data_IF_037419550260
#
_entry.id   IF_037419550260
#
_cell.length_a   1.000
_cell.length_b   1.000
_cell.length_c   1.000
_cell.angle_alpha   90.00
_cell.angle_beta   90.00
_cell.angle_gamma   90.00
#
_symmetry.space_group_name_H-M   'P 1'
#
loop_
_entity.id
_entity.type
_entity.pdbx_description
1 polymer ?
#
# COMPACT_ATOMS: atom_id res chain seq x y z
N UNK A 1 -15.34 19.18 -13.14
CA UNK A 1 -15.99 17.57 -13.14
C UNK A 1 -15.00 16.74 -11.98
N UNK A 2 -14.66 16.38 -11.14
CA UNK A 2 -13.90 15.84 -10.51
C UNK A 2 -13.62 14.19 -10.78
N UNK A 3 -12.47 13.71 -11.24
CA UNK A 3 -12.15 12.35 -11.73
C UNK A 3 -12.73 11.13 -10.70
N UNK A 4 -13.42 10.20 -10.67
CA UNK A 4 -13.48 9.11 -10.34
C UNK A 4 -12.44 8.93 -9.36
N UNK A 5 -12.01 8.34 -8.62
CA UNK A 5 -11.18 7.86 -7.73
C UNK A 5 -11.06 6.08 -8.14
N UNK A 6 -9.95 5.82 -7.63
CA UNK A 6 -9.08 4.46 -8.43
C UNK A 6 -9.62 3.45 -6.64
N UNK A 7 -10.60 2.35 -7.15
CA UNK A 7 -10.84 1.63 -6.36
C UNK A 7 -9.72 0.43 -5.63
N UNK A 8 -8.93 0.79 -4.24
CA UNK A 8 -8.08 -0.15 -3.93
C UNK A 8 -8.16 -1.22 -3.65
N UNK A 9 -8.04 -2.54 -3.63
CA UNK A 9 -7.85 -3.73 -2.98
C UNK A 9 -6.92 -4.33 -2.90
N UNK A 10 -7.69 -4.87 -1.26
CA UNK A 10 -6.06 -5.16 -0.85
C UNK A 10 -6.53 -7.16 -0.96
N UNK A 11 -5.05 -7.91 -1.31
CA UNK A 11 -5.54 -9.19 -1.57
C UNK A 11 -4.99 -9.64 -0.40
N UNK A 12 -5.81 -10.87 -0.21
CA UNK A 12 -5.85 -11.57 1.22
C UNK A 12 -4.39 -11.93 2.36
N UNK A 13 -3.61 -12.12 1.59
CA UNK A 13 -2.35 -12.57 1.89
C UNK A 13 -1.60 -10.86 2.64
N UNK A 14 -2.31 -9.69 1.34
CA UNK A 14 -1.52 -8.31 1.74
C UNK A 14 -2.23 -7.81 3.16
N UNK A 15 -3.69 -8.63 3.47
CA UNK A 15 -4.33 -8.25 4.65
C UNK A 15 -3.80 -9.06 6.06
N UNK A 16 -3.52 -10.04 5.71
CA UNK A 16 -3.21 -11.00 6.66
C UNK A 16 -1.41 -10.20 7.30
N UNK A 17 -0.59 -9.84 5.98
CA UNK A 17 0.58 -9.82 6.66
C UNK A 17 0.38 -8.10 7.44
N UNK A 18 -0.40 -7.31 7.18
CA UNK A 18 -0.35 -5.67 7.64
C UNK A 18 -1.35 -6.34 8.71
N UNK A 19 -1.98 -7.04 9.29
CA UNK A 19 -2.84 -7.13 10.59
C UNK A 19 -2.02 -7.70 11.55
N UNK A 20 -0.30 -8.66 10.75
CA UNK A 20 0.61 -9.64 11.95
C UNK A 20 1.15 -8.22 12.08
N UNK A 21 1.90 -7.16 11.35
CA UNK A 21 2.99 -6.20 11.22
C UNK A 21 2.26 -4.72 12.19
N UNK A 22 0.77 -4.79 12.27
CA UNK A 22 -0.01 -4.17 13.23
C UNK A 22 0.26 -4.78 14.58
N UNK A 23 -0.21 -6.22 14.51
CA UNK A 23 -0.26 -6.56 16.22
C UNK A 23 0.82 -6.99 16.46
N UNK A 24 2.21 -6.91 15.81
CA UNK A 24 3.02 -7.01 16.18
C UNK A 24 3.62 -5.77 16.98
N UNK A 25 3.39 -4.69 16.15
CA UNK A 25 4.18 -3.10 16.69
C UNK A 25 3.20 -2.76 18.18
N UNK A 26 1.21 -3.30 18.19
CA UNK A 26 0.88 -2.67 19.54
C UNK A 26 1.16 -3.63 20.43
N UNK A 27 1.86 -4.42 20.50
CA UNK A 27 2.43 -5.62 21.49
C UNK A 27 3.32 -4.72 22.25
N UNK A 28 3.76 -3.76 21.91
CA UNK A 28 5.09 -3.04 22.31
C UNK A 28 4.76 -1.90 22.53
N UNK A 29 4.37 -1.07 21.54
CA UNK A 29 4.06 0.70 21.23
C UNK A 29 2.53 0.75 20.63
N UNK A 30 1.93 0.59 21.46
CA UNK A 30 0.63 0.49 20.78
C UNK A 30 -0.18 1.58 19.94
N UNK A 31 0.64 3.14 20.51
CA UNK A 31 0.43 4.30 19.61
C UNK A 31 1.27 4.04 18.54
N UNK A 32 2.52 3.70 18.37
CA UNK A 32 2.98 3.56 17.13
C UNK A 32 2.71 2.78 16.16
N UNK A 33 1.86 1.63 16.73
CA UNK A 33 0.67 1.01 15.59
C UNK A 33 -0.26 1.59 15.47
N UNK A 34 -1.11 2.54 15.88
CA UNK A 34 -1.82 3.63 15.25
C UNK A 34 -1.62 4.09 14.37
N UNK A 35 -0.46 5.22 14.58
CA UNK A 35 0.27 6.02 13.40
C UNK A 35 0.55 4.85 12.55
N UNK A 36 1.47 3.99 12.44
CA UNK A 36 1.53 2.65 11.40
C UNK A 36 0.43 2.79 10.54
N UNK A 37 -0.95 2.51 11.35
CA UNK A 37 -2.10 1.99 10.46
C UNK A 37 -2.39 3.26 9.59
N UNK A 38 -2.59 4.36 10.58
CA UNK A 38 -3.17 5.94 9.94
C UNK A 38 -2.17 6.13 8.44
N UNK A 39 -1.17 5.81 8.78
CA UNK A 39 0.00 6.23 7.52
C UNK A 39 -0.32 5.08 6.66
N UNK A 40 -0.75 4.06 6.90
CA UNK A 40 -0.66 3.03 5.72
C UNK A 40 -2.01 3.72 4.97
N UNK A 41 -3.03 3.90 5.76
CA UNK A 41 -4.64 4.28 5.14
C UNK A 41 -4.39 5.14 4.33
N UNK A 42 -3.86 6.58 4.80
CA UNK A 42 -3.56 8.03 3.98
C UNK A 42 -2.68 7.49 2.81
N UNK A 43 -1.94 6.49 2.49
CA UNK A 43 -0.93 5.85 1.25
C UNK A 43 -2.03 5.18 0.63
N UNK A 44 -2.52 4.69 1.18
CA UNK A 44 -3.98 4.13 0.03
C UNK A 44 -4.95 4.73 -0.08
N UNK A 45 -5.48 5.85 0.37
CA UNK A 45 -6.23 7.22 -0.28
C UNK A 45 -5.73 7.83 -1.33
N UNK A 46 -4.33 8.11 -0.79
CA UNK A 46 -3.26 8.87 -1.33
C UNK A 46 -3.36 8.32 -3.40
N UNK A 47 -3.08 7.13 -2.81
CA UNK A 47 -3.30 5.78 -4.13
C UNK A 47 -4.16 5.71 -4.88
N UNK A 48 -5.36 5.78 -4.39
CA UNK A 48 -6.71 6.12 -4.87
C UNK A 48 -6.53 7.38 -6.02
N UNK A 49 -6.01 8.18 -5.69
CA UNK A 49 -5.82 9.32 -6.53
C UNK A 49 -4.91 9.07 -7.39
N UNK A 50 -4.23 9.30 -7.16
CA UNK A 50 -2.68 9.08 -7.79
C UNK A 50 -2.00 7.60 -8.05
N UNK A 51 -2.52 6.57 -8.89
CA UNK A 51 -1.83 5.52 -8.84
C UNK A 51 -0.53 5.14 -9.44
N UNK A 52 -0.09 6.06 -10.27
CA UNK A 52 1.17 6.26 -10.37
C UNK A 52 2.08 6.94 -8.84
N UNK A 53 1.52 7.02 -8.25
CA UNK A 53 2.30 7.48 -6.73
C UNK A 53 3.64 7.23 -6.41
N UNK A 54 3.65 5.51 -6.47
CA UNK A 54 4.39 5.02 -6.22
C UNK A 54 5.58 4.50 -7.04
N UNK A 55 6.91 4.21 -6.50
CA UNK A 55 7.94 4.08 -7.29
C UNK A 55 8.15 3.02 -8.17
N UNK A 56 8.82 2.82 -9.52
CA UNK A 56 9.10 1.40 -10.48
C UNK A 56 10.41 0.84 -9.56
N UNK A 57 10.10 -0.46 -9.32
CA UNK A 57 11.10 -1.44 -8.74
C UNK A 57 11.89 -1.43 -9.78
N UNK A 58 13.43 -1.49 -9.15
CA UNK A 58 14.26 -2.06 -10.18
C UNK A 58 14.65 -3.25 -10.73
N UNK A 59 13.73 -4.27 -10.33
CA UNK A 59 13.87 -5.62 -11.20
C UNK A 59 13.07 -5.50 -11.96
N UNK A 60 13.20 -6.10 -13.56
CA UNK A 60 12.80 -5.73 -15.14
C UNK A 60 11.07 -6.85 -14.43
N UNK A 61 11.77 -7.74 -14.13
CA UNK A 61 10.84 -8.83 -14.20
C UNK A 61 9.17 -7.89 -13.97
N UNK A 62 9.95 -7.11 -12.10
CA UNK A 62 8.16 -7.06 -11.43
C UNK A 62 8.28 -5.76 -12.52
N UNK A 63 8.75 -4.80 -12.91
CA UNK A 63 8.32 -3.77 -14.05
C UNK A 63 7.60 -4.44 -15.09
N UNK A 64 7.96 -5.15 -15.81
CA UNK A 64 7.44 -5.86 -16.66
C UNK A 64 6.15 -6.30 -16.04
N UNK A 65 5.82 -6.87 -15.37
CA UNK A 65 4.33 -7.26 -14.56
C UNK A 65 3.78 -6.04 -14.30
N UNK A 66 3.90 -4.99 -14.11
CA UNK A 66 3.26 -3.68 -13.90
C UNK A 66 3.15 -3.55 -12.53
N UNK A 67 4.00 -4.12 -11.82
CA UNK A 67 4.46 -3.79 -10.63
C UNK A 67 5.06 -2.25 -9.62
N UNK A 68 4.79 -1.01 -9.14
CA UNK A 68 5.08 -0.28 -8.45
C UNK A 68 5.09 -0.60 -6.71
N UNK A 69 5.79 0.11 -6.04
CA UNK A 69 5.95 0.47 -4.56
C UNK A 69 6.17 1.37 -3.93
N UNK A 70 5.28 1.26 -2.58
CA UNK A 70 5.19 2.79 -1.65
C UNK A 70 6.02 2.15 -0.40
N UNK A 71 6.97 3.37 -0.12
CA UNK A 71 7.77 2.67 0.80
C UNK A 71 7.07 3.73 2.32
N UNK A 72 6.34 2.84 3.31
CA UNK A 72 5.71 3.33 4.58
C UNK A 72 6.80 2.73 5.85
N UNK A 73 7.30 3.77 6.14
CA UNK A 73 8.12 3.85 7.21
C UNK A 73 9.73 2.68 6.45
N UNK A 74 9.39 1.18 7.70
CA UNK A 74 10.44 0.62 6.77
C UNK A 74 9.48 -0.60 5.89
N UNK A 75 8.33 -0.55 5.77
CA UNK A 75 7.71 -1.49 4.32
C UNK A 75 8.14 -1.36 3.27
N UNK A 76 7.49 -2.07 2.53
CA UNK A 76 7.90 -1.59 1.24
C UNK A 76 5.98 -2.60 0.59
N UNK A 77 5.20 -1.83 -0.05
CA UNK A 77 3.56 -2.32 -0.53
C UNK A 77 3.70 -2.16 -1.68
N UNK A 78 3.60 -3.71 -2.05
CA UNK A 78 3.54 -3.42 -4.03
C UNK A 78 2.35 -3.57 -4.09
N UNK A 79 1.96 -2.86 -5.59
CA UNK A 79 0.73 -3.23 -5.97
C UNK A 79 1.00 -2.74 -7.65
N UNK A 80 -0.06 -3.23 -7.89
CA UNK A 80 -0.46 -3.38 -10.07
C UNK A 80 -1.77 -2.40 -9.99
N UNK A 81 -1.93 -1.94 -11.02
CA UNK A 81 -2.93 -1.45 -11.49
C UNK A 81 -3.78 -2.23 -12.57
N UNK A 82 -4.70 -2.37 -12.63
CA UNK A 82 -5.71 -3.30 -13.42
C UNK A 82 -6.83 -2.20 -13.70
N UNK A 83 -7.28 -1.89 -15.32
CA UNK A 83 -8.24 -1.04 -15.72
C UNK A 83 -8.38 0.02 -14.46
N UNK A 84 -9.57 0.12 -13.82
CA UNK A 84 -9.50 1.08 -12.60
C UNK A 84 -9.35 0.64 -10.99
N UNK A 85 -8.85 -0.39 -10.76
CA UNK A 85 -8.87 -1.09 -9.44
C UNK A 85 -6.62 -1.27 -9.22
N UNK A 86 -6.82 -0.72 -8.07
CA UNK A 86 -5.61 -1.32 -7.70
C UNK A 86 -5.26 -2.32 -6.43
#
# INVERSE_FOLDING_TARGET
MSRPDYAVRLLRLAEEDLNEIVSYVAADRPSAAEELADRIEKNLQLLSRIPGLGRVPAEQQLVRLGYRYLVIENYLVFYTLEGATI
#
